data_IF_703293238731
#
_entry.id   IF_703293238731
#
_cell.length_a   1.000
_cell.length_b   1.000
_cell.length_c   1.000
_cell.angle_alpha   90.00
_cell.angle_beta   90.00
_cell.angle_gamma   90.00
#
_symmetry.space_group_name_H-M   'P 1'
#
loop_
_entity.id
_entity.type
_entity.pdbx_description
1 polymer ?
#
# COMPACT_ATOMS: atom_id res chain seq x y z
N UNK A 1 34.22 -18.39 10.57
CA UNK A 1 33.20 -17.63 9.17
C UNK A 1 32.58 -18.16 8.72
N UNK A 2 30.80 -18.03 9.75
CA UNK A 2 29.75 -18.50 9.00
C UNK A 2 29.22 -17.69 7.57
N UNK A 3 29.25 -18.49 6.62
CA UNK A 3 28.84 -18.51 4.84
C UNK A 3 27.55 -17.84 5.43
N UNK A 4 27.03 -16.31 4.71
CA UNK A 4 25.68 -16.45 4.51
C UNK A 4 24.92 -16.99 3.92
N UNK A 5 23.75 -17.78 3.67
CA UNK A 5 22.86 -17.81 3.41
C UNK A 5 22.32 -16.99 2.37
N UNK A 6 22.50 -16.76 0.99
CA UNK A 6 22.34 -15.69 -0.42
C UNK A 6 21.13 -15.37 0.02
N UNK A 7 20.10 -15.98 0.51
CA UNK A 7 18.92 -15.62 0.68
C UNK A 7 18.29 -14.69 1.72
N UNK A 8 19.14 -15.15 3.10
CA UNK A 8 19.45 -13.64 3.97
C UNK A 8 19.98 -12.45 3.86
N UNK A 9 20.97 -12.69 2.82
CA UNK A 9 21.44 -11.51 2.24
C UNK A 9 20.93 -10.30 1.37
N UNK A 10 20.07 -11.18 0.91
CA UNK A 10 19.63 -10.29 -0.54
C UNK A 10 18.29 -9.72 0.55
N UNK A 11 17.24 -10.37 1.42
CA UNK A 11 16.41 -9.99 2.11
C UNK A 11 16.61 -8.44 2.85
N UNK A 12 18.09 -8.64 3.43
CA UNK A 12 18.53 -7.96 4.67
C UNK A 12 18.86 -6.04 3.46
N UNK A 13 18.92 -6.46 2.14
CA UNK A 13 19.12 -5.89 1.66
C UNK A 13 17.71 -5.34 0.78
N UNK A 14 17.40 -5.69 0.29
CA UNK A 14 15.29 -5.16 0.78
C UNK A 14 14.87 -4.60 1.14
N UNK A 15 15.19 -4.71 2.70
CA UNK A 15 14.31 -4.24 3.85
C UNK A 15 15.07 -3.46 4.44
N UNK A 16 16.28 -2.95 3.85
CA UNK A 16 16.93 -1.66 4.41
C UNK A 16 17.05 -0.47 2.78
N UNK A 17 16.07 -0.92 1.88
CA UNK A 17 16.36 0.10 0.47
C UNK A 17 15.34 0.81 1.20
N UNK A 18 15.74 2.44 1.54
CA UNK A 18 15.12 3.25 1.57
C UNK A 18 14.08 3.75 0.42
N UNK A 19 14.55 3.72 -0.88
CA UNK A 19 13.74 3.58 -2.29
C UNK A 19 12.25 2.63 -2.01
N UNK A 20 12.72 0.95 -2.09
CA UNK A 20 11.54 0.29 -1.50
C UNK A 20 10.54 0.34 -0.92
N UNK A 21 11.33 0.94 0.48
CA UNK A 21 10.29 1.15 1.47
C UNK A 21 9.36 1.91 1.22
N UNK A 22 9.77 3.05 0.53
CA UNK A 22 9.08 4.85 0.26
C UNK A 22 7.82 4.50 -1.03
N UNK A 23 7.96 3.63 -1.67
CA UNK A 23 7.56 3.14 -2.70
C UNK A 23 6.64 1.88 -2.28
N UNK A 24 6.31 1.39 -1.23
CA UNK A 24 5.78 0.23 -1.35
C UNK A 24 4.89 0.83 0.13
N UNK A 25 5.62 2.33 1.08
CA UNK A 25 4.50 2.76 1.80
C UNK A 25 3.35 3.45 1.02
N UNK A 26 3.90 3.97 -0.27
CA UNK A 26 3.22 5.31 -1.17
C UNK A 26 2.13 5.00 -2.20
N UNK A 27 2.61 3.73 -3.05
CA UNK A 27 1.87 3.32 -4.34
C UNK A 27 0.55 2.66 -3.83
N UNK A 28 0.34 1.38 -2.57
CA UNK A 28 -0.56 1.54 -2.52
C UNK A 28 -1.49 2.54 -2.26
N UNK A 29 -1.44 3.48 -1.26
CA UNK A 29 -2.09 4.47 -1.01
C UNK A 29 -2.30 4.89 -1.87
N UNK A 30 -1.82 5.46 -2.99
CA UNK A 30 -1.70 6.66 -3.68
C UNK A 30 -2.76 5.67 -4.90
N UNK A 31 -2.74 4.53 -5.35
CA UNK A 31 -4.23 3.87 -6.31
C UNK A 31 -5.09 3.29 -5.24
N UNK A 32 -5.18 3.32 -3.67
CA UNK A 32 -6.50 3.30 -2.93
C UNK A 32 -7.00 4.91 -3.12
N UNK A 33 -6.45 5.57 -3.56
CA UNK A 33 -7.02 7.01 -3.45
C UNK A 33 -7.47 7.23 -4.86
N UNK A 34 -6.99 7.13 -5.97
CA UNK A 34 -7.11 6.83 -7.03
C UNK A 34 -8.63 6.19 -7.41
N UNK A 35 -8.65 4.96 -6.84
CA UNK A 35 -9.69 3.85 -7.11
C UNK A 35 -11.07 4.83 -6.80
N UNK A 36 -10.80 5.25 -5.43
CA UNK A 36 -12.00 6.74 -4.79
C UNK A 36 -12.44 7.10 -5.67
N UNK A 37 -11.46 8.14 -6.01
CA UNK A 37 -11.91 9.52 -6.72
C UNK A 37 -12.43 8.59 -8.56
N UNK A 38 -12.23 7.25 -9.13
CA UNK A 38 -12.41 6.60 -10.05
C UNK A 38 -14.00 5.89 -9.66
N UNK A 39 -14.05 5.95 -8.47
CA UNK A 39 -15.51 5.70 -8.31
C UNK A 39 -16.87 6.39 -8.13
N UNK A 40 -15.90 7.87 -7.91
CA UNK A 40 -16.70 9.36 -8.34
C UNK A 40 -17.05 9.38 -9.28
N UNK A 41 -15.70 9.22 -10.26
CA UNK A 41 -16.22 9.39 -11.86
C UNK A 41 -17.15 8.49 -12.58
N UNK A 42 -17.44 7.14 -11.88
CA UNK A 42 -18.49 6.12 -12.59
C UNK A 42 -19.24 6.82 -11.91
N UNK A 43 -19.92 7.52 -10.58
CA UNK A 43 -20.79 7.87 -9.97
C UNK A 43 -21.25 9.09 -10.99
N UNK A 44 -20.86 10.03 -11.04
CA UNK A 44 -21.13 11.47 -11.97
C UNK A 44 -21.32 10.75 -13.21
N UNK A 45 -20.87 10.06 -13.58
CA UNK A 45 -21.32 9.70 -15.15
C UNK A 45 -22.42 8.54 -15.43
N UNK A 46 -22.92 8.53 -14.59
CA UNK A 46 -24.36 7.59 -14.51
C UNK A 46 -25.52 8.20 -14.41
N UNK A 47 -25.21 9.27 -13.35
CA UNK A 47 -26.47 10.64 -13.40
C UNK A 47 -26.16 11.38 -14.23
N UNK A 48 -25.19 12.06 -14.82
CA UNK A 48 -25.28 12.63 -15.77
C UNK A 48 -26.05 12.23 -17.11
N UNK A 49 -26.07 10.80 -17.55
CA UNK A 49 -26.36 10.43 -18.24
C UNK A 49 -27.44 9.55 -18.15
N UNK A 50 -28.40 9.61 -17.02
CA UNK A 50 -30.08 9.86 -16.54
C UNK A 50 -30.50 10.87 -16.89
N UNK A 51 -29.30 12.08 -16.30
CA UNK A 51 -29.91 13.62 -16.94
C UNK A 51 -30.49 13.66 -18.13
N UNK A 52 -29.08 13.36 -19.06
CA UNK A 52 -29.48 13.50 -20.74
C UNK A 52 -30.70 12.66 -21.01
N UNK A 53 -30.98 11.18 -20.36
CA UNK A 53 -31.92 11.03 -20.57
C UNK A 53 -33.15 10.61 -20.83
N UNK A 54 -33.41 11.59 -19.79
CA UNK A 54 -34.57 12.80 -18.81
C UNK A 54 -35.19 13.44 -19.54
N UNK A 55 -34.30 14.12 -21.14
CA UNK A 55 -34.86 15.20 -22.08
C UNK A 55 -34.48 16.33 -21.36
N UNK A 56 -33.27 16.26 -21.03
CA UNK A 56 -32.02 17.88 -20.51
C UNK A 56 -31.26 17.92 -21.19
N UNK A 57 -30.70 16.66 -22.01
CA UNK A 57 -29.49 17.35 -23.07
C UNK A 57 -29.73 16.28 -24.14
N UNK A 58 -29.20 16.75 -25.27
CA UNK A 58 -29.31 16.27 -26.89
C UNK A 58 -28.90 15.20 -27.64
N UNK A 59 -27.78 14.86 -26.32
CA UNK A 59 -27.00 13.78 -26.83
C UNK A 59 -26.63 12.14 -25.95
N UNK A 60 -28.01 11.28 -25.75
CA UNK A 60 -27.38 10.29 -25.12
C UNK A 60 -25.83 9.45 -25.23
N UNK A 61 -25.90 9.20 -24.78
CA UNK A 61 -24.40 8.12 -24.53
C UNK A 61 -25.13 6.84 -23.84
N UNK A 62 -25.05 5.78 -24.42
CA UNK A 62 -25.39 5.22 -23.81
C UNK A 62 -25.36 4.66 -22.36
N UNK A 63 -25.94 4.47 -21.43
CA UNK A 63 -25.59 4.35 -19.98
C UNK A 63 -24.70 2.99 -19.96
N UNK A 64 -24.88 1.55 -20.25
CA UNK A 64 -23.76 0.81 -20.50
C UNK A 64 -22.33 1.32 -21.21
N UNK A 65 -22.11 2.00 -22.22
CA UNK A 65 -20.60 2.36 -22.82
C UNK A 65 -20.37 3.32 -21.21
N UNK A 66 -20.84 4.50 -20.73
CA UNK A 66 -20.54 5.08 -19.75
C UNK A 66 -20.00 4.96 -18.73
N UNK A 67 -20.86 3.50 -18.37
CA UNK A 67 -20.44 2.21 -17.07
C UNK A 67 -19.29 1.91 -17.42
N UNK A 68 -19.17 0.59 -18.53
CA UNK A 68 -18.23 -0.32 -18.95
C UNK A 68 -17.11 0.94 -19.04
N UNK A 69 -16.67 1.77 -19.47
CA UNK A 69 -15.69 2.28 -20.17
C UNK A 69 -14.84 2.77 -18.56
N UNK A 70 -15.48 3.55 -17.62
CA UNK A 70 -15.00 3.84 -16.39
C UNK A 70 -14.43 2.50 -15.27
N UNK A 71 -15.34 1.74 -14.86
CA UNK A 71 -15.44 0.27 -14.83
C UNK A 71 -13.97 -0.45 -15.38
N UNK A 72 -13.51 -0.72 -16.26
CA UNK A 72 -12.28 -1.44 -16.59
C UNK A 72 -11.07 -0.28 -15.55
N UNK A 73 -11.15 0.62 -16.20
CA UNK A 73 -10.30 1.85 -15.26
C UNK A 73 -10.11 1.21 -13.47
N UNK A 74 -11.50 1.52 -12.94
CA UNK A 74 -11.69 0.95 -11.80
C UNK A 74 -11.24 -0.47 -11.38
N UNK A 75 -11.38 -1.25 -12.15
CA UNK A 75 -11.39 -2.86 -11.81
C UNK A 75 -9.98 -3.38 -12.18
N UNK A 76 -8.93 -1.99 -13.13
CA UNK A 76 -7.80 -2.51 -13.25
C UNK A 76 -6.77 -1.77 -12.04
N UNK A 77 -7.64 -0.53 -11.78
CA UNK A 77 -7.15 0.12 -9.86
C UNK A 77 -7.31 -0.43 -9.24
N UNK A 78 -8.30 -1.35 -8.72
CA UNK A 78 -8.44 -2.62 -7.58
C UNK A 78 -7.76 -3.51 -7.79
N UNK A 79 -7.16 -4.05 -8.63
CA UNK A 79 -6.26 -5.28 -8.70
C UNK A 79 -5.13 -4.69 -8.61
N UNK A 80 -4.57 -3.78 -9.13
CA UNK A 80 -3.44 -3.20 -8.88
C UNK A 80 -3.04 -2.74 -7.43
N UNK A 81 -4.04 -2.40 -7.22
CA UNK A 81 -3.96 -1.75 -5.36
C UNK A 81 -4.32 -2.73 -4.53
N UNK A 82 -4.33 -3.91 -4.61
CA UNK A 82 -5.18 -5.34 -4.02
C UNK A 82 -3.66 -5.72 -4.13
N UNK A 83 -2.35 -6.09 -5.32
CA UNK A 83 -1.43 -7.15 -5.63
C UNK A 83 -0.25 -6.03 -4.37
N UNK A 84 -0.18 -5.00 -4.99
CA UNK A 84 0.42 -3.84 -4.65
C UNK A 84 0.80 -3.45 -3.24
N UNK A 85 -1.03 -3.82 -2.48
CA UNK A 85 -1.12 -3.40 -1.07
C UNK A 85 -0.85 -4.63 -0.24
N UNK A 86 -0.68 -6.67 -0.90
CA UNK A 86 -0.53 -7.34 -0.33
C UNK A 86 1.02 -7.29 -0.05
N UNK A 87 1.96 -6.93 -1.34
CA UNK A 87 3.27 -6.77 -1.24
C UNK A 87 3.97 -6.08 -0.29
N UNK A 88 3.17 -4.80 -0.32
CA UNK A 88 3.67 -3.69 1.41
C UNK A 88 3.57 -4.37 2.02
N UNK A 89 2.02 -4.89 3.03
CA UNK A 89 2.10 -5.14 3.84
C UNK A 89 2.81 -6.50 4.37
N UNK A 90 3.44 -7.85 3.30
CA UNK A 90 4.25 -8.70 3.86
C UNK A 90 5.09 -8.11 4.25
N UNK A 91 5.84 -7.12 3.35
CA UNK A 91 7.32 -5.96 3.64
C UNK A 91 7.08 -5.64 4.81
N UNK A 92 6.01 -4.61 4.95
CA UNK A 92 6.38 -3.83 6.75
C UNK A 92 5.84 -4.68 7.71
N UNK A 93 4.88 -5.67 7.39
CA UNK A 93 5.16 -6.96 8.65
C UNK A 93 6.34 -7.12 9.10
N UNK A 94 7.12 -7.56 7.84
CA UNK A 94 8.63 -8.51 8.27
C UNK A 94 9.58 -7.47 8.88
N UNK A 95 9.44 -5.94 8.32
CA UNK A 95 10.35 -5.24 8.90
C UNK A 95 10.13 -4.55 9.94
N UNK A 96 8.67 -4.62 10.85
CA UNK A 96 7.87 -4.57 12.12
C UNK A 96 8.54 -5.55 12.97
N UNK A 97 8.47 -6.66 12.81
CA UNK A 97 8.96 -7.68 13.57
C UNK A 97 10.34 -8.04 13.57
N UNK A 98 10.99 -7.58 12.68
CA UNK A 98 12.74 -7.62 13.04
C UNK A 98 13.18 -6.20 13.07
N UNK A 99 12.58 -5.12 13.37
CA UNK A 99 12.93 -3.58 13.65
C UNK A 99 13.92 -3.82 14.99
N UNK A 100 14.95 -3.12 15.47
CA UNK A 100 15.68 -3.52 16.29
C UNK A 100 15.73 -2.74 17.22
N UNK A 101 15.06 -1.39 16.90
CA UNK A 101 14.33 -0.41 17.74
C UNK A 101 12.86 -0.78 18.40
N UNK A 102 12.36 -2.08 18.51
CA UNK A 102 11.42 -2.36 18.62
C UNK A 102 11.31 -3.54 19.30
N UNK A 103 12.74 -4.30 18.84
CA UNK A 103 12.79 -6.21 19.56
C UNK A 103 12.54 -6.13 21.12
N UNK A 104 13.01 -5.04 21.83
CA UNK A 104 12.92 -4.88 23.44
C UNK A 104 11.67 -4.04 23.95
N UNK A 105 11.03 -3.85 23.04
CA UNK A 105 9.93 -3.08 23.76
C UNK A 105 8.57 -3.98 23.29
N UNK A 106 7.23 -3.11 24.39
CA UNK A 106 5.91 -3.77 24.21
C UNK A 106 5.27 -2.92 23.44
N UNK A 107 5.99 -1.96 22.37
CA UNK A 107 5.75 -0.85 21.08
C UNK A 107 5.81 -2.01 19.67
N UNK A 108 6.68 -3.40 20.00
CA UNK A 108 6.60 -4.04 18.56
C UNK A 108 5.14 -4.43 17.99
N UNK A 109 4.59 -4.83 19.19
CA UNK A 109 3.09 -6.36 18.96
C UNK A 109 2.02 -4.76 18.84
N UNK A 110 1.84 -3.51 19.27
CA UNK A 110 1.27 -2.42 18.82
C UNK A 110 1.11 -1.95 17.67
N UNK A 111 2.75 -1.68 16.51
CA UNK A 111 3.15 -1.22 15.37
C UNK A 111 2.54 -2.33 14.53
N UNK A 112 2.71 -3.92 14.79
CA UNK A 112 2.39 -5.11 13.85
C UNK A 112 0.81 -4.84 13.98
N UNK A 113 0.57 -4.74 14.96
CA UNK A 113 -1.36 -4.81 15.24
C UNK A 113 -2.02 -3.23 14.37
N UNK A 114 -0.92 -2.21 14.22
CA UNK A 114 -1.25 -0.97 13.30
C UNK A 114 -1.36 -1.38 11.96
N UNK A 115 -0.31 -1.91 11.68
CA UNK A 115 0.01 -2.27 10.10
C UNK A 115 -1.18 -3.20 10.19
N UNK A 116 -1.49 -4.35 10.70
CA UNK A 116 -2.81 -5.32 10.41
C UNK A 116 -3.93 -4.49 10.40
N UNK A 117 -4.35 -3.64 11.52
CA UNK A 117 -5.50 -3.20 11.50
C UNK A 117 -5.90 -2.07 10.69
N UNK A 118 -5.00 -1.53 10.50
CA UNK A 118 -4.91 0.05 9.88
C UNK A 118 -4.41 -0.03 7.95
N UNK A 119 -3.99 -1.31 8.07
CA UNK A 119 -3.38 -1.72 6.40
C UNK A 119 -2.60 -0.48 5.61
N UNK A 120 -3.25 -0.37 4.24
CA UNK A 120 -2.63 0.87 4.00
C UNK A 120 -2.11 1.63 4.81
N UNK A 121 -2.86 2.46 5.37
CA UNK A 121 -3.07 3.75 6.44
C UNK A 121 -2.02 3.46 7.47
N UNK A 122 -1.66 1.96 7.92
CA UNK A 122 -1.21 1.73 8.96
C UNK A 122 0.22 1.63 8.38
N UNK A 123 0.20 0.93 7.04
CA UNK A 123 2.08 0.80 6.85
C UNK A 123 2.48 2.03 6.45
N UNK A 124 1.82 3.38 6.11
CA UNK A 124 2.43 4.49 6.00
C UNK A 124 2.57 5.27 7.33
N UNK A 125 2.26 5.22 8.21
CA UNK A 125 2.16 5.69 9.52
C UNK A 125 3.57 4.96 10.40
N UNK A 126 3.54 3.98 10.07
CA UNK A 126 4.49 2.85 10.30
C UNK A 126 5.63 3.50 9.79
N UNK A 127 5.84 3.72 8.44
CA UNK A 127 6.64 4.12 7.82
C UNK A 127 7.48 5.74 7.78
N UNK A 128 6.20 6.48 8.24
CA UNK A 128 6.95 7.55 9.13
C UNK A 128 7.94 7.84 9.76
N UNK A 129 7.24 7.25 11.17
CA UNK A 129 7.19 7.05 12.31
C UNK A 129 8.91 6.26 12.91
N UNK A 130 8.43 5.18 12.03
CA UNK A 130 9.67 3.91 12.76
C UNK A 130 10.65 3.55 11.78
N UNK A 131 10.52 4.45 10.93
CA UNK A 131 11.81 4.29 9.55
C UNK A 131 12.84 5.65 9.50
N UNK A 132 11.32 7.11 8.74
CA UNK A 132 11.60 7.99 8.30
C UNK A 132 12.79 8.88 9.12
N UNK A 133 11.63 9.16 10.26
CA UNK A 133 11.64 10.05 11.14
C UNK A 133 12.51 9.27 11.78
N UNK A 134 13.05 7.69 12.13
CA UNK A 134 14.00 7.41 13.31
C UNK A 134 15.33 8.02 12.61
N UNK A 135 16.19 7.86 13.76
CA UNK A 135 17.07 8.71 13.65
C UNK A 135 18.56 7.83 15.23
N UNK A 136 19.61 6.69 14.96
CA UNK A 136 19.77 6.53 13.60
C UNK A 136 18.67 5.61 12.97
N UNK A 137 18.57 5.19 11.47
CA UNK A 137 17.23 4.77 11.24
C UNK A 137 17.51 3.02 11.74
N UNK A 138 16.34 2.07 11.75
CA UNK A 138 16.44 1.15 11.76
C UNK A 138 17.21 0.14 11.00
N UNK A 139 18.44 -0.28 10.76
CA UNK A 139 19.21 -1.44 10.18
C UNK A 139 18.77 -2.48 10.91
N UNK A 140 17.92 -3.42 9.99
CA UNK A 140 17.67 -4.85 10.13
C UNK A 140 18.65 -5.54 9.88
N UNK A 141 20.09 -6.16 10.29
CA UNK A 141 20.97 -7.55 10.08
C UNK A 141 19.95 -8.69 11.07
N UNK A 142 19.80 -9.51 9.90
CA UNK A 142 19.39 -11.03 10.27
C UNK A 142 20.48 -12.08 10.09
N UNK A 143 21.23 -11.14 10.65
CA UNK A 143 22.61 -12.58 10.97
C UNK A 143 22.88 -12.31 12.92
N UNK A 144 22.74 -10.99 13.25
CA UNK A 144 23.19 -10.56 14.54
C UNK A 144 22.05 -11.03 15.57
N UNK A 145 21.40 -11.66 15.35
CA UNK A 145 19.61 -11.95 15.74
C UNK A 145 20.32 -13.60 16.46
N UNK A 146 21.18 -14.03 16.24
CA UNK A 146 21.20 -15.43 17.49
C UNK A 146 21.95 -14.68 18.83
N UNK A 147 21.20 -14.86 20.12
CA UNK A 147 20.99 -14.15 20.93
C UNK A 147 20.40 -15.58 21.39
#
# INVERSE_FOLDING_TARGET
MKTMPILDRDLTSLLNNPKLQTILAIVPLAIFLLAILSYFVIFFSLFGTLDSQLGHEGASKSMLTSLLGNLIIFIFLVFLGFFTGVISFVYYVVHAVKNPNLIESEDRLLWILAIILGNGIGVFIYWIYQIKKKDPRPLIDLYDQEL
#
